data_IF_952452473333
#
_entry.id   IF_952452473333
#
_cell.length_a   1.000
_cell.length_b   1.000
_cell.length_c   1.000
_cell.angle_alpha   90.00
_cell.angle_beta   90.00
_cell.angle_gamma   90.00
#
_symmetry.space_group_name_H-M   'P 1'
#
loop_
_entity.id
_entity.type
_entity.pdbx_description
1 polymer ?
#
# COMPACT_ATOMS: atom_id res chain seq x y z
N UNK A 1 48.01 38.15 -9.44
CA UNK A 1 47.12 37.60 -7.93
C UNK A 1 46.14 37.66 -7.87
N UNK A 2 45.51 36.53 -7.82
CA UNK A 2 44.79 35.72 -6.63
C UNK A 2 43.62 36.28 -6.21
N UNK A 3 42.36 35.03 -6.83
CA UNK A 3 41.24 34.66 -6.05
C UNK A 3 41.18 33.25 -6.12
N UNK A 4 41.22 32.31 -5.66
CA UNK A 4 40.89 30.74 -5.51
C UNK A 4 39.63 31.25 -4.66
N UNK A 5 38.64 30.77 -4.68
CA UNK A 5 37.81 29.74 -3.48
C UNK A 5 36.83 29.06 -4.23
N UNK A 6 37.37 27.88 -3.79
CA UNK A 6 36.74 26.83 -2.49
C UNK A 6 35.17 26.94 -2.42
N UNK A 7 34.77 25.92 -3.26
CA UNK A 7 34.23 24.79 -2.54
C UNK A 7 33.10 23.72 -3.44
N UNK A 8 33.85 22.86 -3.04
CA UNK A 8 33.34 21.28 -3.79
C UNK A 8 31.72 21.44 -2.45
N UNK A 9 31.47 20.66 -3.39
CA UNK A 9 29.42 20.09 -2.69
C UNK A 9 28.73 19.91 -4.20
N UNK A 10 28.53 18.59 -4.93
CA UNK A 10 28.29 17.50 -3.80
C UNK A 10 28.18 16.45 -5.15
N UNK A 11 28.43 14.95 -4.55
CA UNK A 11 27.71 13.80 -5.14
C UNK A 11 26.70 13.97 -5.32
N UNK A 12 26.19 13.68 -6.50
CA UNK A 12 24.33 12.68 -6.15
C UNK A 12 24.95 11.52 -7.25
N UNK A 13 25.48 10.77 -5.55
CA UNK A 13 25.13 9.13 -5.63
C UNK A 13 24.14 8.94 -6.80
N UNK A 14 24.48 8.05 -7.62
CA UNK A 14 23.72 6.77 -8.19
C UNK A 14 23.22 6.01 -7.70
N UNK A 15 22.14 6.34 -7.23
CA UNK A 15 21.14 5.24 -6.46
C UNK A 15 20.46 4.43 -7.89
N UNK A 16 20.80 3.64 -8.14
CA UNK A 16 20.44 2.46 -8.82
C UNK A 16 19.87 1.68 -7.84
N UNK A 17 18.65 2.39 -7.20
CA UNK A 17 18.05 1.39 -6.35
C UNK A 17 17.20 0.36 -6.82
N UNK A 18 17.60 -0.75 -6.81
CA UNK A 18 16.77 -1.56 -7.47
C UNK A 18 15.04 -1.85 -6.67
N UNK A 19 14.45 -0.81 -7.66
CA UNK A 19 12.77 -1.13 -7.68
C UNK A 19 12.96 -2.26 -7.11
N UNK A 20 12.58 -2.92 -5.86
CA UNK A 20 11.29 -3.90 -5.76
C UNK A 20 10.25 -3.40 -5.73
N UNK A 21 9.81 -3.56 -7.18
CA UNK A 21 7.80 -3.04 -7.73
C UNK A 21 7.67 -3.90 -6.83
N UNK A 22 6.95 -3.53 -5.70
CA UNK A 22 6.00 -3.87 -4.61
C UNK A 22 4.54 -4.05 -5.82
N UNK A 23 4.36 -5.33 -5.95
CA UNK A 23 3.24 -5.56 -6.35
C UNK A 23 1.76 -5.20 -6.44
N UNK A 24 1.72 -4.15 -7.78
CA UNK A 24 0.37 -3.84 -7.74
C UNK A 24 -0.54 -4.44 -8.28
N UNK A 25 -1.51 -4.35 -7.67
CA UNK A 25 -2.83 -4.73 -8.69
C UNK A 25 -3.89 -3.75 -8.39
N UNK A 26 -5.41 -4.42 -9.17
CA UNK A 26 -6.64 -3.80 -9.51
C UNK A 26 -7.33 -4.90 -8.96
N UNK A 27 -8.56 -4.24 -8.43
CA UNK A 27 -9.66 -5.10 -7.47
C UNK A 27 -10.76 -4.42 -7.32
N UNK A 28 -12.14 -4.91 -8.00
CA UNK A 28 -13.30 -3.75 -7.84
C UNK A 28 -14.12 -4.63 -6.69
N UNK A 29 -14.57 -4.30 -5.76
CA UNK A 29 -15.71 -4.69 -5.38
C UNK A 29 -16.93 -4.00 -4.94
N UNK A 30 -18.37 -4.13 -5.26
CA UNK A 30 -19.40 -3.87 -5.29
C UNK A 30 -20.21 -4.34 -4.50
N UNK A 31 -20.57 -3.49 -3.39
CA UNK A 31 -21.66 -4.05 -2.32
C UNK A 31 -21.12 -4.92 -1.94
N UNK A 32 -20.40 -5.62 -1.89
CA UNK A 32 -19.94 -6.74 -0.99
C UNK A 32 -19.48 -6.71 0.33
N UNK A 33 -19.01 -7.65 1.11
CA UNK A 33 -18.48 -7.98 2.56
C UNK A 33 -16.84 -7.11 2.69
N UNK A 34 -16.92 -6.78 3.62
CA UNK A 34 -15.65 -6.39 4.36
C UNK A 34 -14.91 -7.70 4.55
N UNK A 35 -15.00 -8.86 4.64
CA UNK A 35 -14.41 -9.61 4.39
C UNK A 35 -14.12 -10.46 3.45
N UNK A 36 -14.97 -10.66 2.52
CA UNK A 36 -14.39 -10.50 1.17
C UNK A 36 -13.50 -9.36 0.37
N UNK A 37 -13.32 -8.42 0.66
CA UNK A 37 -12.73 -7.58 0.26
C UNK A 37 -10.66 -7.94 1.17
N UNK A 38 -10.99 -8.53 2.54
CA UNK A 38 -9.75 -8.82 3.01
C UNK A 38 -9.53 -10.00 2.72
N UNK A 39 -9.87 -10.85 2.49
CA UNK A 39 -10.22 -12.36 1.65
C UNK A 39 -9.33 -12.28 0.27
N UNK A 40 -10.08 -11.30 -0.88
CA UNK A 40 -9.08 -11.21 -2.03
C UNK A 40 -7.83 -10.38 -1.49
N UNK A 41 -7.81 -9.12 -0.72
CA UNK A 41 -6.39 -8.69 -0.55
C UNK A 41 -5.23 -9.50 0.10
N UNK A 42 -5.86 -10.48 0.97
CA UNK A 42 -4.85 -11.56 1.74
C UNK A 42 -4.59 -12.91 0.77
N UNK A 43 -5.91 -12.86 -0.22
CA UNK A 43 -5.40 -14.24 -0.76
C UNK A 43 -3.93 -13.38 -1.79
N UNK A 44 -4.00 -12.44 -2.76
CA UNK A 44 -3.43 -11.68 -3.69
C UNK A 44 -1.79 -11.76 -2.88
N UNK A 45 -1.89 -11.02 -1.77
CA UNK A 45 -1.03 -10.63 -1.03
C UNK A 45 -0.46 -11.55 0.34
N UNK A 46 -0.19 -12.98 -0.36
CA UNK A 46 -0.50 -13.77 0.84
C UNK A 46 1.16 -13.85 1.45
N UNK A 47 2.38 -13.58 0.50
CA UNK A 47 3.53 -13.64 1.22
C UNK A 47 4.05 -12.20 1.30
N UNK A 48 3.71 -11.29 1.26
CA UNK A 48 3.71 -9.66 0.99
C UNK A 48 3.22 -9.04 2.43
N UNK A 49 2.23 -9.43 3.15
CA UNK A 49 1.48 -8.95 4.17
C UNK A 49 1.51 -10.12 5.10
N UNK A 50 0.62 -9.75 6.45
CA UNK A 50 0.08 -10.54 7.95
C UNK A 50 -1.42 -11.00 7.05
N UNK A 51 -2.00 -11.58 7.64
CA UNK A 51 -3.46 -11.70 7.32
C UNK A 51 -4.06 -10.79 8.05
N UNK A 52 -4.88 -9.91 7.03
CA UNK A 52 -6.08 -8.82 7.65
C UNK A 52 -6.93 -9.79 8.38
N UNK A 53 -6.96 -9.08 9.98
CA UNK A 53 -8.13 -9.64 11.10
C UNK A 53 -8.89 -8.23 10.93
N UNK A 54 -10.60 -8.63 11.30
CA UNK A 54 -11.57 -7.78 10.94
C UNK A 54 -12.49 -7.65 11.89
N UNK A 55 -12.75 -6.59 13.03
CA UNK A 55 -13.51 -6.65 14.03
C UNK A 55 -15.06 -6.23 12.95
N UNK A 56 -15.40 -6.44 12.25
CA UNK A 56 -16.78 -5.84 11.41
C UNK A 56 -16.44 -6.46 10.17
N UNK A 57 -16.52 -7.88 10.06
CA UNK A 57 -16.47 -8.56 8.77
C UNK A 57 -17.80 -8.33 7.86
N UNK A 58 -18.81 -8.38 8.58
CA UNK A 58 -20.13 -8.14 7.83
C UNK A 58 -20.56 -6.69 7.28
N UNK A 59 -19.73 -5.79 7.05
CA UNK A 59 -20.30 -4.53 6.77
C UNK A 59 -20.02 -4.46 5.34
N UNK A 60 -20.86 -3.86 4.80
CA UNK A 60 -21.22 -3.74 3.62
C UNK A 60 -20.02 -2.78 2.67
N UNK A 61 -19.47 -2.76 1.96
CA UNK A 61 -18.33 -2.12 1.00
C UNK A 61 -18.35 -1.91 -0.40
N UNK A 62 -18.03 -1.07 -0.74
CA UNK A 62 -17.77 -0.67 -2.06
C UNK A 62 -16.26 -0.47 -2.33
N UNK A 63 -15.57 -0.86 -3.36
CA UNK A 63 -13.79 -0.20 -3.11
C UNK A 63 -13.43 -0.64 -4.49
N UNK A 64 -12.92 0.21 -4.97
CA UNK A 64 -12.30 0.25 -6.41
C UNK A 64 -10.71 0.61 -6.08
N UNK A 65 -9.72 -0.41 -5.95
CA UNK A 65 -8.34 -0.43 -6.20
C UNK A 65 -8.06 -0.06 -7.76
N UNK A 66 -7.17 0.95 -7.66
CA UNK A 66 -6.17 1.12 -9.30
C UNK A 66 -4.48 0.86 -8.76
N UNK A 67 -4.33 0.16 -9.57
CA UNK A 67 -2.50 0.24 -8.95
C UNK A 67 -2.25 0.22 -7.92
N UNK A 68 -2.94 -0.50 -6.64
CA UNK A 68 -2.51 -0.46 -5.49
C UNK A 68 -1.54 -1.78 -5.16
N UNK A 69 -0.50 -0.96 -4.15
CA UNK A 69 0.84 -1.82 -3.16
C UNK A 69 -0.51 -3.21 -2.12
N UNK A 70 0.48 -3.94 -1.93
CA UNK A 70 -0.25 -5.16 -1.01
C UNK A 70 -0.75 -4.29 0.13
N UNK A 71 0.50 -3.59 0.98
CA UNK A 71 0.62 -2.80 2.07
C UNK A 71 -0.55 -1.83 2.15
N UNK A 72 -0.74 -0.98 1.55
CA UNK A 72 -1.80 -0.18 0.99
C UNK A 72 -2.97 -0.30 0.72
N UNK A 73 -3.68 -1.58 -0.09
CA UNK A 73 -4.53 -2.15 0.07
C UNK A 73 -4.85 -2.60 1.75
N UNK A 74 -4.14 -3.36 2.15
CA UNK A 74 -4.36 -4.22 3.64
C UNK A 74 -4.55 -2.48 4.75
N UNK A 75 -3.72 -1.45 4.52
CA UNK A 75 -3.86 -0.51 5.10
C UNK A 75 -5.71 0.07 5.25
N UNK A 76 -5.74 0.34 3.69
CA UNK A 76 -7.10 1.15 3.59
C UNK A 76 -8.52 -0.15 4.23
N UNK A 77 -7.99 -1.17 4.06
CA UNK A 77 -9.36 -2.21 5.05
C UNK A 77 -9.26 -2.24 6.10
N UNK A 78 -8.16 -2.38 6.85
CA UNK A 78 -7.69 -1.53 8.59
C UNK A 78 -8.62 -0.43 8.97
N UNK A 79 -8.43 0.43 7.91
CA UNK A 79 -9.05 1.69 7.96
C UNK A 79 -10.29 1.88 7.87
N UNK A 80 -11.05 0.98 6.68
CA UNK A 80 -12.83 0.94 6.97
C UNK A 80 -12.61 0.17 8.28
N UNK A 81 -12.59 -1.18 8.87
CA UNK A 81 -13.03 -1.42 9.87
C UNK A 81 -13.10 -0.73 10.71
N UNK A 82 -12.24 -0.16 10.94
CA UNK A 82 -11.58 0.96 12.22
C UNK A 82 -13.26 1.99 12.31
N UNK A 83 -13.34 2.64 11.27
CA UNK A 83 -14.16 3.59 10.74
C UNK A 83 -15.57 3.10 10.83
N UNK A 84 -15.82 1.55 10.83
CA UNK A 84 -17.23 0.99 10.80
C UNK A 84 -18.01 0.90 12.22
N UNK A 85 -16.89 1.61 13.25
CA UNK A 85 -16.92 1.14 14.61
C UNK A 85 -17.90 2.24 15.04
N UNK A 86 -17.44 3.52 14.19
CA UNK A 86 -17.77 4.94 14.63
C UNK A 86 -19.66 4.64 15.07
#
# INVERSE_FOLDING_TARGET
MKSIASSAFALLLAASGNSFAESTFNMKIKDGSLADAAKLVNSFCEKEIEPIELENPTETVSLNFEDIGCKAAAKLIKDFDAGAKA
#
